data_IF_455094825660
#
_entry.id   IF_455094825660
#
_cell.length_a   1.000
_cell.length_b   1.000
_cell.length_c   1.000
_cell.angle_alpha   90.00
_cell.angle_beta   90.00
_cell.angle_gamma   90.00
#
_symmetry.space_group_name_H-M   'P 1'
#
loop_
_entity.id
_entity.type
_entity.pdbx_description
1 polymer ?
#
# COMPACT_ATOMS: atom_id res chain seq x y z
N UNK A 1 5.16 12.63 14.84
CA UNK A 1 5.12 10.99 14.44
C UNK A 1 4.10 11.82 13.11
N UNK A 2 2.63 11.99 13.32
CA UNK A 2 1.59 12.32 12.48
C UNK A 2 2.02 12.94 11.12
N UNK A 3 3.32 14.35 11.23
CA UNK A 3 3.48 15.09 10.46
C UNK A 3 4.73 14.20 9.16
N UNK A 4 5.08 13.00 9.98
CA UNK A 4 6.41 12.49 9.20
C UNK A 4 5.18 11.72 7.98
N UNK A 5 4.17 11.01 8.75
CA UNK A 5 3.39 10.25 7.38
C UNK A 5 2.15 11.40 6.73
N UNK A 6 2.16 12.49 6.86
CA UNK A 6 1.80 13.55 6.61
C UNK A 6 3.11 14.09 5.13
N UNK A 7 3.72 14.14 5.61
CA UNK A 7 4.74 14.67 4.73
C UNK A 7 5.05 13.79 3.54
N UNK A 8 5.19 12.08 4.12
CA UNK A 8 5.11 11.18 2.89
C UNK A 8 4.25 11.47 1.86
N UNK A 9 2.89 11.17 2.51
CA UNK A 9 1.61 11.60 1.68
C UNK A 9 1.93 12.65 0.43
N UNK A 10 2.07 13.87 1.19
CA UNK A 10 2.25 15.06 0.50
C UNK A 10 3.46 14.96 -0.74
N UNK A 11 4.61 14.04 -0.46
CA UNK A 11 5.34 13.80 -1.69
C UNK A 11 4.77 12.65 -2.44
N UNK A 12 4.04 11.55 -2.21
CA UNK A 12 3.50 10.49 -2.62
C UNK A 12 2.30 11.52 -3.45
N UNK A 13 1.58 12.33 -3.27
CA UNK A 13 0.54 12.85 -4.10
C UNK A 13 1.23 13.91 -5.71
N UNK A 14 2.56 14.43 -4.92
CA UNK A 14 3.37 15.53 -5.93
C UNK A 14 4.39 14.52 -7.04
N UNK A 15 4.80 13.36 -6.88
CA UNK A 15 4.80 12.29 -7.78
C UNK A 15 4.57 12.35 -9.08
N UNK A 16 5.15 12.15 -10.32
CA UNK A 16 4.73 11.83 -11.21
C UNK A 16 4.33 10.59 -11.38
N UNK A 17 3.41 10.04 -11.85
CA UNK A 17 2.79 8.70 -12.14
C UNK A 17 3.06 8.11 -13.25
N UNK A 18 2.79 6.47 -12.99
CA UNK A 18 2.63 6.19 -14.79
C UNK A 18 1.66 6.44 -15.08
N UNK A 19 1.76 6.99 -16.48
CA UNK A 19 0.18 6.54 -17.18
C UNK A 19 -0.79 5.43 -17.55
N UNK A 20 0.22 4.29 -16.97
CA UNK A 20 -0.82 2.92 -16.96
C UNK A 20 -1.00 3.00 -15.79
N UNK A 21 -2.25 2.59 -15.15
CA UNK A 21 -3.17 2.62 -13.79
C UNK A 21 -2.57 1.16 -12.61
N UNK A 22 -1.70 0.41 -13.37
CA UNK A 22 -1.87 -0.87 -12.69
C UNK A 22 -0.03 -0.50 -12.44
N UNK A 23 0.51 0.10 -13.18
CA UNK A 23 1.84 0.53 -12.76
C UNK A 23 1.79 1.48 -11.78
N UNK A 24 1.36 2.18 -11.96
CA UNK A 24 1.19 4.31 -10.62
C UNK A 24 0.24 2.92 -9.64
N UNK A 25 -0.46 1.66 -9.48
CA UNK A 25 -0.95 1.29 -8.21
C UNK A 25 0.28 0.45 -7.34
N UNK A 26 1.27 -0.11 -8.48
CA UNK A 26 2.56 -0.94 -7.79
C UNK A 26 3.22 0.12 -7.50
N UNK A 27 3.89 1.25 -8.17
CA UNK A 27 4.60 2.44 -7.71
C UNK A 27 3.93 2.97 -6.13
N UNK A 28 2.93 3.30 -5.69
CA UNK A 28 2.45 3.69 -4.67
C UNK A 28 2.66 2.71 -3.80
N UNK A 29 2.06 1.34 -3.64
CA UNK A 29 2.19 0.26 -2.83
C UNK A 29 3.72 0.03 -2.40
N UNK A 30 4.74 0.46 -3.16
CA UNK A 30 6.15 -0.05 -2.80
C UNK A 30 6.56 0.98 -2.36
N UNK A 31 5.90 2.39 -2.57
CA UNK A 31 6.29 4.01 -1.82
C UNK A 31 5.76 3.78 -0.17
N UNK A 32 4.78 2.93 -0.01
CA UNK A 32 3.98 3.12 1.37
C UNK A 32 5.30 1.86 1.88
N UNK A 33 5.09 0.89 1.47
CA UNK A 33 6.04 0.10 2.06
C UNK A 33 7.49 0.08 2.11
N UNK A 34 8.10 0.71 1.35
CA UNK A 34 9.23 1.64 1.34
C UNK A 34 9.51 2.51 2.61
N UNK A 35 8.03 3.00 3.13
CA UNK A 35 7.99 4.30 4.32
C UNK A 35 7.87 3.90 5.26
N UNK A 36 7.56 2.10 5.80
CA UNK A 36 7.73 1.37 6.90
C UNK A 36 9.03 0.83 6.98
N UNK A 37 9.76 0.03 6.01
CA UNK A 37 10.87 -0.03 6.00
C UNK A 37 11.91 0.74 5.85
N UNK A 38 12.36 2.15 6.00
CA UNK A 38 12.86 3.07 6.33
C UNK A 38 12.86 3.40 7.61
N UNK A 39 11.34 3.30 8.19
CA UNK A 39 10.62 3.41 9.62
C UNK A 39 9.83 3.00 10.76
N UNK A 40 10.54 1.68 10.70
CA UNK A 40 9.67 0.81 11.52
C UNK A 40 9.23 1.07 12.77
N UNK A 41 10.24 1.45 13.47
CA UNK A 41 9.58 1.84 14.83
C UNK A 41 8.32 2.77 15.27
N UNK A 42 8.09 3.96 13.75
CA UNK A 42 7.81 4.57 13.20
C UNK A 42 6.16 4.61 13.41
N UNK A 43 6.42 3.59 11.99
CA UNK A 43 5.41 2.75 11.53
C UNK A 43 4.67 1.72 12.57
N UNK A 44 5.32 1.40 13.76
CA UNK A 44 4.37 0.57 14.56
C UNK A 44 4.25 1.52 15.75
N UNK A 45 4.50 2.65 16.12
CA UNK A 45 4.03 3.74 16.88
C UNK A 45 2.52 4.10 15.98
N UNK A 46 2.26 4.05 14.68
CA UNK A 46 1.25 4.47 13.86
C UNK A 46 0.34 3.60 14.18
N UNK A 47 0.71 2.40 13.98
CA UNK A 47 -0.40 1.18 13.84
C UNK A 47 -0.69 1.18 15.39
N UNK A 48 -0.14 1.51 16.36
CA UNK A 48 -0.81 1.15 17.93
C UNK A 48 -1.74 2.29 18.11
N UNK A 49 -1.82 3.63 17.24
CA UNK A 49 -2.36 4.50 17.52
C UNK A 49 -3.90 3.90 17.26
N UNK A 50 -3.86 3.95 15.70
CA UNK A 50 -4.63 3.12 15.04
C UNK A 50 -5.66 2.00 15.55
N UNK A 51 -4.91 0.80 16.25
CA UNK A 51 -5.29 0.00 16.96
C UNK A 51 -6.33 0.43 18.49
N UNK A 52 -5.81 1.26 18.79
CA UNK A 52 -6.28 2.47 20.09
C UNK A 52 -7.31 3.08 19.67
N UNK A 53 -7.98 3.21 18.59
CA UNK A 53 -9.01 3.91 18.03
C UNK A 53 -8.84 5.30 17.70
N UNK A 54 -7.33 5.60 17.79
CA UNK A 54 -6.94 6.60 17.36
C UNK A 54 -6.96 7.08 15.39
N UNK A 55 -8.22 8.31 15.30
CA UNK A 55 -8.05 8.62 14.05
C UNK A 55 -6.82 9.34 13.29
N UNK A 56 -6.17 8.69 12.02
CA UNK A 56 -5.31 9.53 11.45
C UNK A 56 -5.40 10.22 10.17
N UNK A 57 -5.95 11.25 9.85
CA UNK A 57 -6.38 12.08 8.84
C UNK A 57 -5.76 11.62 7.70
N UNK A 58 -4.04 11.73 7.92
CA UNK A 58 -2.91 10.96 6.62
C UNK A 58 -3.28 9.67 5.88
N UNK A 59 -3.88 8.89 7.05
CA UNK A 59 -4.17 7.65 6.65
C UNK A 59 -5.53 7.61 5.78
N UNK A 60 -6.32 8.16 6.10
CA UNK A 60 -7.65 8.59 5.40
C UNK A 60 -7.61 9.30 4.43
N UNK A 61 -6.70 10.23 4.09
CA UNK A 61 -6.34 10.55 2.15
C UNK A 61 -5.15 9.70 1.77
N UNK A 62 -4.51 8.88 2.44
CA UNK A 62 -3.98 7.79 1.70
C UNK A 62 -4.71 6.60 1.22
N UNK A 63 -6.14 6.15 1.69
CA UNK A 63 -6.90 5.29 1.24
C UNK A 63 -7.86 5.93 0.17
N UNK A 64 -8.43 7.35 0.52
CA UNK A 64 -8.82 7.59 -0.91
C UNK A 64 -7.99 8.29 -2.00
N UNK A 65 -6.78 8.19 -1.53
CA UNK A 65 -6.29 7.98 -3.03
C UNK A 65 -5.77 6.87 -3.85
N UNK A 66 -5.91 5.73 -2.88
CA UNK A 66 -6.17 4.49 -3.22
C UNK A 66 -7.33 4.00 -3.87
N UNK A 67 -8.47 4.37 -3.49
CA UNK A 67 -9.56 4.31 -4.20
C UNK A 67 -9.44 5.12 -5.91
N UNK A 68 -9.07 6.21 -5.71
CA UNK A 68 -8.97 6.92 -6.60
C UNK A 68 -7.97 6.23 -7.80
N UNK A 69 -7.08 5.73 -7.59
CA UNK A 69 -5.82 4.56 -8.02
C UNK A 69 -7.04 3.05 -8.76
N UNK A 70 -7.15 2.84 -8.12
CA UNK A 70 -8.58 1.40 -8.22
C UNK A 70 -9.38 1.99 -9.15
N UNK A 71 -9.82 2.64 -9.37
CA UNK A 71 -11.14 3.73 -10.27
C UNK A 71 -10.35 4.02 -11.57
N UNK A 72 -9.36 4.20 -11.81
CA UNK A 72 -8.50 4.41 -12.94
C UNK A 72 -8.60 3.44 -13.68
N UNK A 73 -8.01 1.95 -13.13
CA UNK A 73 -7.97 0.48 -13.64
C UNK A 73 -9.52 0.02 -13.94
N UNK A 74 -10.83 0.54 -13.14
CA UNK A 74 -12.09 -0.16 -13.01
C UNK A 74 -12.09 0.74 -14.86
N UNK A 75 -12.09 2.23 -14.62
CA UNK A 75 -12.56 2.71 -16.15
C UNK A 75 -12.00 2.08 -17.25
N UNK A 76 -10.62 1.12 -17.12
CA UNK A 76 -10.32 0.53 -18.61
C UNK A 76 -10.69 -0.62 -18.47
N UNK A 77 -11.86 -1.24 -17.95
CA UNK A 77 -12.48 -2.82 -18.04
C UNK A 77 -11.57 -3.58 -17.31
N UNK A 78 -10.97 -3.38 -16.56
CA UNK A 78 -9.28 -4.29 -16.07
C UNK A 78 -9.93 -4.83 -14.83
N UNK A 79 -10.63 -4.71 -14.24
CA UNK A 79 -10.86 -4.74 -12.31
C UNK A 79 -12.18 -6.31 -12.58
N UNK A 80 -11.87 -6.66 -11.66
CA UNK A 80 -12.81 -8.22 -11.21
C UNK A 80 -13.44 -8.19 -10.50
N UNK A 81 -13.11 -7.10 -9.18
CA UNK A 81 -14.00 -6.75 -7.90
C UNK A 81 -14.59 -5.35 -8.23
N UNK A 82 -15.70 -5.02 -7.04
CA UNK A 82 -15.36 -3.91 -6.44
C UNK A 82 -14.55 -2.82 -6.85
N UNK A 83 -14.50 -1.53 -6.56
CA UNK A 83 -13.91 -0.49 -6.25
C UNK A 83 -13.00 -0.39 -4.84
N UNK A 84 -13.98 -0.47 -4.47
CA UNK A 84 -13.70 -0.78 -2.54
C UNK A 84 -13.42 -2.35 -2.38
N UNK A 85 -13.94 -3.14 -2.55
CA UNK A 85 -12.88 -4.68 -2.50
C UNK A 85 -11.77 -4.67 -3.08
N UNK A 86 -11.13 -4.29 -4.13
CA UNK A 86 -9.87 -4.14 -4.69
C UNK A 86 -8.59 -3.16 -3.47
N UNK A 87 -9.45 -2.33 -3.46
CA UNK A 87 -9.14 -0.98 -2.34
C UNK A 87 -8.54 -1.65 -0.85
N UNK A 88 -9.19 -2.45 -0.70
CA UNK A 88 -9.12 -2.80 0.73
C UNK A 88 -8.17 -4.19 0.92
N UNK A 89 -8.23 -4.71 -0.42
CA UNK A 89 -7.16 -5.79 -1.15
C UNK A 89 -5.52 -5.30 -0.70
N UNK A 90 -5.86 -4.52 -1.84
CA UNK A 90 -4.52 -3.38 -1.71
C UNK A 90 -3.66 -2.94 -0.50
N UNK A 91 -4.73 -2.43 0.67
CA UNK A 91 -4.44 -1.89 1.50
C UNK A 91 -4.21 -2.94 2.27
N UNK A 92 -4.80 -4.07 2.39
CA UNK A 92 -4.12 -4.87 3.62
C UNK A 92 -2.73 -5.36 2.98
N UNK A 93 -2.74 -5.73 1.93
CA UNK A 93 -1.73 -6.23 0.78
C UNK A 93 -0.23 -5.10 1.49
N UNK A 94 -0.50 -3.94 1.88
CA UNK A 94 0.51 -3.17 1.79
C UNK A 94 0.59 -3.08 3.07
N UNK A 95 -0.03 -2.88 4.23
CA UNK A 95 -0.31 -2.94 5.68
C UNK A 95 0.25 -4.07 6.03
N UNK A 96 0.36 -5.72 5.33
CA UNK A 96 0.84 -7.05 5.96
C UNK A 96 2.22 -7.01 5.45
N UNK A 97 2.42 -6.40 4.24
CA UNK A 97 3.60 -6.14 3.76
C UNK A 97 4.93 -5.29 4.84
N UNK A 98 4.27 -4.24 5.09
CA UNK A 98 4.98 -3.03 5.84
C UNK A 98 5.22 -3.96 7.69
N UNK A 99 4.35 -4.65 8.05
CA UNK A 99 4.25 -5.06 9.17
C UNK A 99 5.57 -6.05 9.72
N UNK A 100 6.11 -6.78 7.94
CA UNK A 100 7.13 -7.79 7.71
C UNK A 100 8.48 -7.26 8.62
N UNK A 101 8.57 -5.74 8.07
CA UNK A 101 9.91 -5.29 8.80
C UNK A 101 9.60 -4.89 10.05
N UNK A 102 8.32 -4.38 10.84
CA UNK A 102 8.05 -4.35 12.29
C UNK A 102 8.23 -5.06 12.95
N UNK A 103 8.11 -6.52 12.59
CA UNK A 103 7.75 -7.82 13.38
C UNK A 103 9.04 -8.78 13.18
N UNK A 104 10.75 -8.70 12.07
CA UNK A 104 11.37 -9.15 11.99
C UNK A 104 12.17 -9.15 13.77
N UNK A 105 11.83 -8.18 14.47
CA UNK A 105 12.40 -8.60 15.39
C UNK A 105 11.52 -9.72 16.50
N UNK A 106 10.17 -9.29 16.32
CA UNK A 106 9.88 -10.69 17.24
C UNK A 106 9.75 -11.54 17.01
N UNK A 107 10.27 -12.15 15.36
CA UNK A 107 10.14 -13.52 15.10
C UNK A 107 12.06 -14.01 15.20
N UNK A 108 12.68 -12.89 15.30
CA UNK A 108 14.38 -13.15 15.56
C UNK A 108 14.70 -13.18 14.26
N UNK A 109 14.38 -12.99 12.87
CA UNK A 109 14.23 -12.81 11.59
C UNK A 109 15.19 -12.14 10.66
N UNK A 110 15.70 -11.77 9.71
CA UNK A 110 15.87 -10.70 8.90
C UNK A 110 14.78 -10.34 8.65
N UNK A 111 14.76 -8.41 8.20
CA UNK A 111 13.67 -8.04 7.48
C UNK A 111 13.51 -9.08 6.42
N UNK A 112 12.39 -8.66 5.63
CA UNK A 112 11.48 -9.50 4.45
C UNK A 112 12.48 -9.42 2.98
N UNK A 113 13.18 -10.22 2.50
CA UNK A 113 13.43 -9.98 0.89
C UNK A 113 12.77 -9.18 -0.02
N UNK A 114 13.38 -8.47 -0.94
CA UNK A 114 12.70 -8.17 -2.56
C UNK A 114 11.52 -9.13 -3.09
N UNK A 115 12.17 -10.46 -2.86
CA UNK A 115 11.56 -11.18 -3.63
C UNK A 115 9.95 -11.55 -2.76
N UNK A 116 9.88 -11.35 -1.79
CA UNK A 116 8.95 -11.83 -0.79
C UNK A 116 7.87 -10.63 -1.08
N UNK A 117 8.10 -9.42 -0.88
CA UNK A 117 7.27 -8.14 -1.46
C UNK A 117 6.86 -8.04 -3.01
N UNK A 118 7.60 -8.59 -3.79
CA UNK A 118 7.03 -8.47 -5.16
C UNK A 118 6.15 -9.72 -5.05
N UNK A 119 6.28 -10.63 -4.65
CA UNK A 119 5.38 -11.91 -4.18
C UNK A 119 3.98 -11.20 -4.05
N UNK A 120 4.08 -10.72 -2.70
CA UNK A 120 2.94 -10.01 -1.99
C UNK A 120 2.35 -8.96 -3.02
N UNK A 121 2.71 -8.30 -3.25
CA UNK A 121 2.19 -7.71 -4.13
C UNK A 121 1.36 -7.77 -5.56
N UNK A 122 2.51 -8.18 -6.38
CA UNK A 122 2.02 -9.10 -7.49
C UNK A 122 0.70 -10.04 -7.36
N UNK A 123 0.46 -10.67 -6.09
CA UNK A 123 -0.78 -11.72 -5.37
C UNK A 123 -1.72 -11.08 -5.54
N UNK A 124 -1.75 -9.72 -4.50
CA UNK A 124 -2.68 -8.60 -4.57
C UNK A 124 -2.84 -8.05 -5.93
N UNK A 125 -1.90 -7.89 -6.90
CA UNK A 125 -3.08 -7.31 -8.52
C UNK A 125 -3.66 -8.40 -8.94
N UNK A 126 -3.04 -9.32 -9.10
CA UNK A 126 -3.28 -10.42 -9.95
C UNK A 126 -4.98 -11.12 -9.64
N UNK A 127 -4.91 -10.86 -8.17
CA UNK A 127 -6.59 -10.88 -7.44
C UNK A 127 -7.57 -10.27 -7.66
N UNK A 128 -7.11 -8.68 -8.09
CA UNK A 128 -8.12 -8.13 -8.29
C UNK A 128 -8.30 -7.30 -9.80
N UNK A 129 -7.39 -7.71 -10.39
CA UNK A 129 -6.96 -8.01 -12.24
C UNK A 129 -7.97 -9.01 -12.90
N UNK A 130 -9.01 -8.58 -14.01
CA UNK A 130 -9.60 -9.92 -14.91
C UNK A 130 -8.30 -10.48 -15.84
N UNK A 131 -8.52 -11.70 -16.47
CA UNK A 131 -7.92 -12.60 -16.33
C UNK A 131 -7.41 -12.36 -17.94
N UNK A 132 -7.44 -11.32 -18.65
CA UNK A 132 -7.35 -10.69 -19.92
C UNK A 132 -5.92 -9.41 -20.12
N UNK A 133 -6.23 -9.11 -18.66
CA UNK A 133 -5.27 -7.68 -18.50
C UNK A 133 -3.85 -8.30 -17.85
N UNK A 134 -3.65 -9.25 -18.04
CA UNK A 134 -2.52 -10.11 -17.33
C UNK A 134 -1.32 -9.93 -18.36
N UNK A 135 -1.35 -9.57 -19.61
CA UNK A 135 -0.71 -9.66 -20.68
C UNK A 135 1.06 -8.73 -20.52
#
# INVERSE_FOLDING_TARGET
MTAAFAQFLARKKAAVQSSDPVTALREGWNDYVRFAAARPRLYAAMMGRVLSGVQIPAAQQAFALLIERIAAIDAQGWLDLTVEAAADLMWASANAASLLYVTAQLRNTAPPTPAVLEDICENAIRTILTKESKG
#
